data_IF_371199781324
#
_entry.id   IF_371199781324
#
_cell.length_a   1.000
_cell.length_b   1.000
_cell.length_c   1.000
_cell.angle_alpha   90.00
_cell.angle_beta   90.00
_cell.angle_gamma   90.00
#
_symmetry.space_group_name_H-M   'P 1'
#
loop_
_entity.id
_entity.type
_entity.pdbx_description
1 polymer ?
#
# COMPACT_ATOMS: atom_id res chain seq x y z
N UNK A 1 -7.98 17.91 -11.43
CA UNK A 1 -6.67 18.50 -11.00
C UNK A 1 -6.00 18.15 -10.16
N UNK A 2 -4.73 18.06 -11.34
CA UNK A 2 -3.47 17.73 -10.02
C UNK A 2 -2.93 18.55 -8.55
N UNK A 3 -3.10 17.42 -7.91
CA UNK A 3 -2.50 18.40 -6.69
C UNK A 3 -0.77 18.97 -6.95
N UNK A 4 -1.08 20.33 -6.63
CA UNK A 4 0.22 20.99 -7.24
C UNK A 4 0.98 21.17 -5.80
N UNK A 5 2.03 20.75 -5.98
CA UNK A 5 2.96 20.56 -4.51
C UNK A 5 3.78 22.02 -5.15
N UNK A 6 3.73 22.75 -3.92
CA UNK A 6 4.78 23.94 -4.23
C UNK A 6 6.03 23.15 -3.23
N UNK A 7 6.88 22.79 -4.47
CA UNK A 7 8.47 22.06 -3.84
C UNK A 7 9.32 23.29 -3.61
N UNK A 8 9.41 23.50 -2.17
CA UNK A 8 10.24 24.57 -1.40
C UNK A 8 11.41 23.86 -1.35
N UNK A 9 12.44 24.60 -1.19
CA UNK A 9 13.76 24.16 -0.89
C UNK A 9 14.37 23.95 -0.21
N UNK A 10 13.58 24.63 0.73
CA UNK A 10 13.55 24.28 2.63
C UNK A 10 12.12 24.90 2.86
N UNK A 11 12.33 24.11 4.61
CA UNK A 11 10.80 24.42 5.12
C UNK A 11 11.60 24.77 6.67
N UNK A 12 11.13 25.74 7.44
CA UNK A 12 11.13 26.01 8.75
C UNK A 12 9.91 24.89 9.29
N UNK A 13 10.57 24.33 10.95
CA UNK A 13 9.60 23.50 11.37
C UNK A 13 9.85 23.87 12.87
N UNK A 14 9.17 23.82 13.78
CA UNK A 14 8.86 24.30 14.77
C UNK A 14 9.58 22.73 16.10
N UNK A 15 10.41 23.62 17.65
CA UNK A 15 10.64 22.37 17.62
C UNK A 15 9.70 21.39 18.70
N UNK A 16 8.87 22.38 18.79
CA UNK A 16 7.42 21.02 19.02
C UNK A 16 7.00 20.29 18.33
N UNK A 17 7.18 20.71 17.12
CA UNK A 17 6.46 19.54 16.68
C UNK A 17 7.36 18.29 16.02
N UNK A 18 8.26 18.98 16.26
CA UNK A 18 9.53 17.51 16.42
C UNK A 18 9.39 16.42 17.33
N UNK A 19 9.15 16.87 18.45
CA UNK A 19 9.43 16.60 19.47
C UNK A 19 7.63 15.92 19.91
N UNK A 20 6.64 16.52 18.98
CA UNK A 20 5.36 16.01 19.45
C UNK A 20 5.10 14.89 18.56
N UNK A 21 6.24 14.72 17.29
CA UNK A 21 5.57 13.63 16.15
C UNK A 21 6.96 12.06 16.65
N UNK A 22 8.41 12.69 17.67
CA UNK A 22 8.81 12.03 17.89
C UNK A 22 9.76 11.82 16.54
N UNK A 23 10.14 12.36 15.63
CA UNK A 23 10.74 12.18 14.17
C UNK A 23 11.71 14.23 14.06
N UNK A 24 12.58 13.84 13.29
CA UNK A 24 13.21 15.33 12.92
C UNK A 24 14.12 15.07 11.49
N UNK A 25 13.34 14.14 10.33
CA UNK A 25 13.79 13.89 9.65
C UNK A 25 13.03 14.87 8.26
N UNK A 26 13.54 15.53 7.13
CA UNK A 26 12.98 16.74 6.42
C UNK A 26 11.51 16.37 5.67
N UNK A 27 11.85 14.79 5.22
CA UNK A 27 11.03 14.47 4.77
C UNK A 27 9.26 14.60 5.16
N UNK A 28 9.32 14.29 6.32
CA UNK A 28 8.12 14.22 7.20
C UNK A 28 7.66 15.93 7.26
N UNK A 29 8.69 16.30 7.68
CA UNK A 29 7.56 18.10 7.55
C UNK A 29 7.68 18.44 6.14
N UNK A 30 7.79 18.07 4.76
CA UNK A 30 7.93 18.81 4.20
C UNK A 30 6.02 19.40 3.95
N UNK A 31 6.10 20.72 3.70
CA UNK A 31 4.64 21.78 3.64
C UNK A 31 3.77 20.65 2.66
N UNK A 32 4.11 19.76 1.83
CA UNK A 32 2.96 19.30 1.12
C UNK A 32 2.44 18.54 1.62
N UNK A 33 2.44 17.58 2.76
CA UNK A 33 2.10 16.99 3.50
C UNK A 33 0.84 17.28 4.99
N UNK A 34 1.44 18.36 5.22
CA UNK A 34 0.43 19.58 5.78
C UNK A 34 -0.80 19.89 5.32
N UNK A 35 -0.41 20.71 4.21
CA UNK A 35 -1.64 21.19 2.80
C UNK A 35 -2.60 19.59 2.35
N UNK A 36 -2.03 18.22 2.53
CA UNK A 36 -2.64 17.57 1.92
C UNK A 36 -3.81 17.06 3.12
N UNK A 37 -2.98 17.20 4.00
CA UNK A 37 -3.93 16.74 5.74
C UNK A 37 -5.51 18.01 5.26
N UNK A 38 -4.85 19.22 5.39
CA UNK A 38 -5.49 20.35 5.46
C UNK A 38 -7.09 20.11 4.33
N UNK A 39 -6.57 19.83 3.39
CA UNK A 39 -7.91 19.44 2.41
C UNK A 39 -8.85 17.84 2.55
N UNK A 40 -7.84 17.19 3.45
CA UNK A 40 -8.61 16.24 3.84
C UNK A 40 -9.89 16.35 5.20
N UNK A 41 -10.83 16.65 4.72
CA UNK A 41 -12.12 17.14 5.36
C UNK A 41 -12.08 16.43 7.17
N UNK A 42 -12.13 15.38 6.80
CA UNK A 42 -11.65 14.49 8.14
C UNK A 42 -11.05 12.77 7.79
N UNK A 43 -9.54 12.98 7.89
CA UNK A 43 -8.81 11.63 7.48
C UNK A 43 -9.15 10.85 8.66
N UNK A 44 -9.63 9.72 8.07
CA UNK A 44 -9.72 8.18 9.11
C UNK A 44 -8.58 7.21 8.97
N UNK A 45 -7.94 6.97 10.28
CA UNK A 45 -7.35 5.45 9.86
C UNK A 45 -7.50 4.55 9.35
N UNK A 46 -7.02 4.20 8.50
CA UNK A 46 -7.31 2.85 7.53
C UNK A 46 -7.89 1.65 8.06
N UNK A 47 -7.95 1.41 9.59
CA UNK A 47 -7.97 0.81 10.10
C UNK A 47 -9.33 0.77 10.71
N UNK A 48 -10.07 1.79 10.71
CA UNK A 48 -10.88 2.25 10.96
C UNK A 48 -12.52 2.72 9.66
N UNK A 49 -11.78 2.04 8.47
CA UNK A 49 -12.68 2.13 7.23
C UNK A 49 -12.19 0.61 6.43
N UNK A 50 -10.83 0.15 7.07
CA UNK A 50 -10.91 -1.11 6.72
C UNK A 50 -10.64 -2.24 7.35
N UNK A 51 -10.74 -3.87 7.16
CA UNK A 51 -10.72 -4.77 8.08
C UNK A 51 -9.48 -5.33 7.44
N UNK A 52 -8.27 -5.90 7.77
CA UNK A 52 -6.74 -6.62 7.40
C UNK A 52 -7.33 -7.92 7.59
N UNK A 53 -7.67 -8.54 6.30
CA UNK A 53 -7.97 -9.79 5.83
C UNK A 53 -6.62 -10.79 6.10
N UNK A 54 -7.18 -11.84 7.07
CA UNK A 54 -6.19 -12.88 7.70
C UNK A 54 -6.05 -14.33 7.32
N UNK A 55 -6.67 -14.57 6.67
CA UNK A 55 -7.21 -15.80 5.80
C UNK A 55 -5.57 -16.85 5.24
N UNK A 56 -5.40 -17.65 6.04
CA UNK A 56 -4.63 -18.61 5.66
C UNK A 56 -5.45 -19.27 4.53
N UNK A 57 -4.82 -19.66 3.90
CA UNK A 57 -5.99 -21.22 3.05
C UNK A 57 -5.16 -22.24 2.39
N UNK A 58 -5.94 -23.42 2.59
CA UNK A 58 -5.12 -24.29 2.67
C UNK A 58 -5.26 -24.56 0.72
N UNK A 59 -3.87 -24.99 0.60
CA UNK A 59 -3.77 -25.20 -0.74
C UNK A 59 -3.80 -27.13 -1.31
N UNK A 60 -4.72 -26.93 -2.22
CA UNK A 60 -5.31 -27.81 -3.13
C UNK A 60 -3.99 -28.56 -4.12
N UNK A 61 -3.44 -29.66 -3.61
CA UNK A 61 -2.02 -30.36 -4.04
C UNK A 61 -2.09 -30.53 -5.97
N UNK A 62 -3.47 -30.50 -6.00
CA UNK A 62 -4.09 -30.67 -7.29
C UNK A 62 -4.39 -29.33 -8.53
N UNK A 63 -4.28 -28.67 -7.90
CA UNK A 63 -5.34 -27.33 -8.82
C UNK A 63 -4.21 -26.06 -8.90
N UNK A 64 -4.10 -25.57 -10.04
CA UNK A 64 -3.35 -24.59 -10.21
C UNK A 64 -4.58 -23.46 -9.57
N UNK A 65 -3.46 -22.12 -9.30
CA UNK A 65 -3.90 -20.96 -8.77
C UNK A 65 -2.81 -19.68 -9.54
N UNK A 66 -4.54 -18.71 -9.75
CA UNK A 66 -3.95 -17.38 -10.16
C UNK A 66 -2.86 -16.71 -9.00
N UNK A 67 -1.93 -16.47 -8.99
CA UNK A 67 -0.69 -16.28 -8.19
C UNK A 67 -0.53 -14.73 -8.41
N UNK A 68 -0.27 -14.03 -7.67
CA UNK A 68 0.39 -12.48 -7.77
C UNK A 68 1.76 -12.66 -6.86
N UNK A 69 2.68 -11.81 -7.31
CA UNK A 69 3.87 -11.10 -6.92
C UNK A 69 3.70 -9.81 -6.44
N UNK A 70 4.68 -9.65 -5.79
CA UNK A 70 4.63 -8.07 -6.05
C UNK A 70 5.19 -7.46 -6.92
N UNK A 71 6.13 -7.97 -7.56
CA UNK A 71 6.28 -7.43 -9.52
C UNK A 71 4.92 -7.33 -10.16
N UNK A 72 4.36 -7.59 -10.10
CA UNK A 72 3.15 -8.34 -10.66
C UNK A 72 1.78 -6.92 -10.44
N UNK A 73 2.55 -6.16 -9.40
CA UNK A 73 1.89 -4.46 -9.52
C UNK A 73 2.35 -3.61 -10.30
N UNK A 74 2.00 -2.69 -10.94
CA UNK A 74 2.43 -1.64 -11.46
C UNK A 74 2.30 -0.44 -10.78
N UNK A 75 3.41 -0.22 -10.38
CA UNK A 75 3.27 0.80 -8.90
C UNK A 75 2.96 1.92 -9.82
N UNK A 76 2.92 2.44 -10.85
CA UNK A 76 2.17 3.80 -11.38
C UNK A 76 1.05 3.75 -12.01
N UNK A 77 0.47 2.51 -12.03
CA UNK A 77 -1.35 2.43 -12.37
C UNK A 77 -2.36 1.89 -11.34
N UNK A 78 -1.03 1.34 -10.53
CA UNK A 78 -1.58 0.56 -9.54
C UNK A 78 -2.70 -0.74 -10.08
N UNK A 79 -2.27 -1.35 -11.72
CA UNK A 79 -2.72 -2.69 -12.53
C UNK A 79 -2.12 -3.49 -11.50
N UNK A 80 -3.49 -4.41 -11.43
CA UNK A 80 -2.69 -6.06 -10.90
C UNK A 80 -2.54 -6.61 -12.00
N UNK A 81 -1.21 -7.73 -12.62
CA UNK A 81 -1.32 -9.15 -13.11
C UNK A 81 -1.05 -10.17 -12.48
N UNK A 82 -1.74 -11.18 -12.84
CA UNK A 82 -1.32 -12.56 -12.40
C UNK A 82 -0.54 -13.50 -13.18
N UNK A 83 0.08 -14.72 -12.62
CA UNK A 83 0.34 -15.85 -13.11
C UNK A 83 -0.36 -16.74 -12.95
N UNK A 84 -0.15 -17.85 -13.27
CA UNK A 84 -0.97 -19.37 -13.71
C UNK A 84 0.09 -20.53 -12.54
N UNK A 85 -0.01 -20.43 -11.63
CA UNK A 85 1.04 -21.36 -10.87
C UNK A 85 0.56 -22.90 -10.70
N UNK A 86 0.86 -24.07 -10.42
CA UNK A 86 0.66 -25.15 -10.12
C UNK A 86 0.77 -25.04 -9.00
N UNK A 87 0.17 -25.74 -7.90
CA UNK A 87 0.21 -25.63 -6.02
C UNK A 87 1.68 -26.03 -5.72
N UNK A 88 2.42 -27.05 -6.36
CA UNK A 88 3.59 -27.27 -6.26
C UNK A 88 4.40 -26.18 -6.78
N UNK A 89 4.35 -25.35 -7.46
CA UNK A 89 5.53 -24.39 -8.18
C UNK A 89 5.12 -23.07 -6.88
N UNK A 90 3.69 -22.85 -6.22
CA UNK A 90 3.99 -21.91 -5.16
C UNK A 90 4.36 -21.59 -4.23
N UNK A 91 5.06 -20.98 -3.90
CA UNK A 91 6.10 -20.37 -2.85
C UNK A 91 5.22 -20.44 -1.39
N UNK A 92 6.58 -20.55 -0.29
CA UNK A 92 6.15 -21.34 0.87
C UNK A 92 4.77 -19.91 1.67
N UNK A 93 5.13 -18.63 0.86
CA UNK A 93 4.22 -17.50 1.44
C UNK A 93 2.99 -17.51 0.63
N UNK A 94 2.87 -17.95 -0.56
CA UNK A 94 1.40 -18.02 -1.03
C UNK A 94 0.22 -18.58 -0.38
N UNK A 95 -0.27 -17.77 1.02
CA UNK A 95 -0.74 -18.17 1.92
C UNK A 95 -2.37 -17.07 2.19
N UNK A 96 -2.28 -16.17 1.25
CA UNK A 96 -3.32 -15.14 1.23
C UNK A 96 -4.18 -15.08 0.00
N UNK A 97 -5.02 -15.61 0.03
CA UNK A 97 -6.70 -15.49 -0.70
C UNK A 97 -6.85 -14.60 -0.79
N UNK A 98 -7.46 -13.96 -1.60
CA UNK A 98 -8.33 -12.96 -2.08
C UNK A 98 -9.48 -13.55 -3.06
N UNK A 99 -11.00 -12.48 -3.18
CA UNK A 99 -11.96 -12.36 -4.23
C UNK A 99 -12.22 -11.85 -5.04
N UNK A 100 -11.86 -10.47 -4.75
CA UNK A 100 -12.26 -9.18 -5.35
C UNK A 100 -12.43 -7.87 -4.45
N UNK A 101 -12.40 -7.13 -4.86
CA UNK A 101 -12.23 -5.93 -4.12
C UNK A 101 -11.51 -5.40 -3.38
N UNK A 102 -10.83 -6.56 -3.13
CA UNK A 102 -9.19 -6.24 -1.86
C UNK A 102 -8.24 -5.26 -2.31
N UNK A 103 -8.03 -4.28 -1.23
CA UNK A 103 -6.70 -3.59 -1.29
C UNK A 103 -5.29 -4.73 -1.28
N UNK A 104 -4.92 -4.70 -1.83
CA UNK A 104 -3.36 -4.99 -1.45
C UNK A 104 -2.19 -4.00 -1.50
N UNK A 105 -1.10 -3.67 -0.17
CA UNK A 105 -0.69 -2.97 0.07
C UNK A 105 0.29 -4.13 0.45
N UNK A 106 1.77 -3.92 -0.42
CA UNK A 106 3.26 -4.81 -0.16
C UNK A 106 3.47 -3.80 1.18
N UNK A 107 4.06 -4.91 2.10
CA UNK A 107 5.01 -4.74 3.37
C UNK A 107 6.70 -4.77 3.34
N UNK A 108 6.80 -5.00 2.27
CA UNK A 108 8.07 -5.40 1.78
C UNK A 108 8.69 -4.46 0.45
N UNK A 109 9.87 -3.51 1.52
CA UNK A 109 9.88 -1.89 0.23
C UNK A 109 9.07 -1.07 0.40
N UNK A 110 8.00 -0.49 1.02
CA UNK A 110 6.51 -0.32 1.12
C UNK A 110 7.16 1.30 0.15
N UNK A 111 8.01 2.13 -0.09
CA UNK A 111 8.76 2.58 -0.37
C UNK A 111 8.57 2.79 -2.20
N UNK A 112 8.35 1.48 -2.54
CA UNK A 112 8.62 1.18 -3.99
C UNK A 112 6.92 1.33 -5.05
N UNK A 113 5.82 1.19 -3.33
CA UNK A 113 4.75 2.07 -3.85
C UNK A 113 3.72 0.62 -4.69
N UNK A 114 4.00 -0.61 -4.28
CA UNK A 114 3.22 -1.74 -4.87
C UNK A 114 1.77 -1.62 -4.10
N UNK A 115 0.69 -1.04 -4.35
CA UNK A 115 -0.31 -0.92 -4.15
C UNK A 115 -1.35 -1.05 -5.27
N UNK A 116 -2.31 -1.79 -4.85
CA UNK A 116 -3.79 -1.76 -6.13
C UNK A 116 -4.92 -2.56 -5.68
N UNK A 117 -6.16 -2.52 -5.89
CA UNK A 117 -6.98 -2.88 -6.31
C UNK A 117 -7.38 -4.58 -6.59
N UNK A 118 -7.65 -5.54 -6.57
CA UNK A 118 -7.90 -6.49 -7.26
C UNK A 118 -9.03 -6.24 -7.68
N UNK A 119 -9.10 -6.61 -9.16
CA UNK A 119 -10.70 -6.83 -9.88
C UNK A 119 -11.43 -7.71 -9.35
N UNK A 120 -13.07 -7.21 -9.27
CA UNK A 120 -13.74 -8.06 -9.30
C UNK A 120 -14.21 -8.79 -10.44
N UNK A 121 -13.50 -9.80 -10.49
CA UNK A 121 -13.90 -10.40 -11.65
C UNK A 121 -15.14 -11.71 -11.55
#
# INVERSE_FOLDING_TARGET
KDFDTEENLSSIVNLSDVKSAGRMDAEYFQPKYSKLIEKLKNPKPLDKIARRRKGIVKIDTKKDYKYIEISDVNVGSGEINYNTLSARELPANAKIKIDGGELIVSKVRPTRGAVGIIPDD
#
